data_IF_998775322772
#
_entry.id   IF_998775322772
#
_cell.length_a   1.000
_cell.length_b   1.000
_cell.length_c   1.000
_cell.angle_alpha   90.00
_cell.angle_beta   90.00
_cell.angle_gamma   90.00
#
_symmetry.space_group_name_H-M   'P 1'
#
loop_
_entity.id
_entity.type
_entity.pdbx_description
1 polymer ?
#
# COMPACT_ATOMS: atom_id res chain seq x y z
N UNK A 1 -2.03 -27.18 -5.06
CA UNK A 1 -2.49 -25.94 -5.00
C UNK A 1 -1.65 -24.92 -5.67
N UNK A 2 -2.57 -24.22 -6.30
CA UNK A 2 -1.64 -22.93 -7.05
C UNK A 2 -1.43 -22.03 -5.71
N UNK A 3 -0.61 -20.65 -6.10
CA UNK A 3 -0.78 -19.84 -4.97
C UNK A 3 -1.72 -18.14 -5.47
N UNK A 4 -2.54 -18.74 -6.87
CA UNK A 4 -3.44 -18.13 -6.95
C UNK A 4 -4.86 -18.65 -6.24
N UNK A 5 -5.01 -19.70 -6.61
CA UNK A 5 -6.46 -20.41 -5.09
C UNK A 5 -5.98 -20.22 -3.91
N UNK A 6 -4.94 -20.14 -3.52
CA UNK A 6 -4.85 -19.81 -2.00
C UNK A 6 -5.37 -18.35 -1.50
N UNK A 7 -4.49 -17.65 -2.77
CA UNK A 7 -4.97 -16.11 -2.20
C UNK A 7 -6.13 -15.68 -2.36
N UNK A 8 -7.11 -16.32 -3.52
CA UNK A 8 -8.33 -15.84 -4.29
C UNK A 8 -8.96 -16.85 -2.77
N UNK A 9 -8.79 -17.85 -1.95
CA UNK A 9 -9.49 -17.94 -0.77
C UNK A 9 -9.66 -17.16 0.04
N UNK A 10 -8.23 -16.38 0.41
CA UNK A 10 -8.35 -15.30 1.27
C UNK A 10 -8.96 -13.91 0.95
N UNK A 11 -8.97 -13.82 -0.18
CA UNK A 11 -9.59 -12.51 -0.72
C UNK A 11 -10.99 -12.99 -0.17
N UNK A 12 -11.57 -14.32 -0.42
CA UNK A 12 -13.07 -14.22 -0.92
C UNK A 12 -13.51 -14.44 0.52
N UNK A 13 -12.69 -14.78 1.91
CA UNK A 13 -12.89 -14.99 3.22
C UNK A 13 -13.05 -13.69 3.74
N UNK A 14 -11.83 -12.62 3.32
CA UNK A 14 -11.88 -11.23 3.82
C UNK A 14 -13.18 -10.33 2.91
N UNK A 15 -13.36 -10.30 1.80
CA UNK A 15 -14.38 -9.93 1.25
C UNK A 15 -15.99 -10.23 2.29
N UNK A 16 -15.97 -11.69 2.41
CA UNK A 16 -17.65 -11.96 3.20
C UNK A 16 -17.71 -10.72 4.70
N UNK A 17 -16.60 -10.36 5.03
CA UNK A 17 -16.45 -9.66 6.11
C UNK A 17 -17.15 -8.12 6.02
N UNK A 18 -16.53 -8.31 4.70
CA UNK A 18 -17.25 -6.86 4.10
C UNK A 18 -18.22 -6.41 2.85
N UNK A 19 -18.92 -8.12 3.27
CA UNK A 19 -20.31 -8.19 2.55
C UNK A 19 -20.28 -7.79 0.82
N UNK A 20 -18.90 -8.27 0.28
CA UNK A 20 -18.42 -7.45 -0.89
C UNK A 20 -18.11 -9.25 -1.63
N UNK A 21 -18.08 -8.99 -2.86
CA UNK A 21 -16.90 -10.08 -3.70
C UNK A 21 -15.86 -9.47 -4.62
N UNK A 22 -14.26 -10.40 -3.79
CA UNK A 22 -13.39 -9.85 -3.93
C UNK A 22 -12.63 -11.04 -4.61
N UNK A 23 -12.08 -10.89 -5.89
CA UNK A 23 -11.63 -11.65 -7.19
C UNK A 23 -10.28 -11.02 -7.97
N UNK A 24 -9.48 -12.24 -7.91
CA UNK A 24 -7.69 -11.69 -8.31
C UNK A 24 -8.30 -11.87 -10.07
N UNK A 25 -7.81 -11.05 -10.70
CA UNK A 25 -7.81 -10.92 -12.02
C UNK A 25 -6.36 -10.49 -12.70
N UNK A 26 -6.05 -11.08 -13.30
CA UNK A 26 -4.64 -11.64 -13.78
C UNK A 26 -3.74 -11.33 -12.44
N UNK A 27 -3.37 -11.60 -11.39
CA UNK A 27 -2.69 -11.75 -9.89
C UNK A 27 -3.24 -10.15 -9.03
N UNK A 28 -4.26 -9.50 -9.59
CA UNK A 28 -4.63 -8.64 -9.07
C UNK A 28 -5.90 -8.47 -8.68
N UNK A 29 -6.07 -7.83 -7.34
CA UNK A 29 -7.26 -7.54 -6.54
C UNK A 29 -7.25 -5.95 -6.18
N UNK A 30 -8.06 -5.12 -6.32
CA UNK A 30 -7.63 -3.38 -6.06
C UNK A 30 -8.95 -3.87 -5.09
N UNK A 31 -8.96 -3.27 -3.88
CA UNK A 31 -10.03 -2.79 -2.83
C UNK A 31 -10.27 -1.11 -2.36
N UNK A 32 -11.22 -0.77 -2.52
CA UNK A 32 -11.72 0.65 -2.45
C UNK A 32 -12.54 0.65 -1.22
N UNK A 33 -12.44 2.10 -0.22
CA UNK A 33 -12.91 2.37 0.64
C UNK A 33 -14.56 2.83 0.23
N UNK A 34 -15.94 2.92 0.72
CA UNK A 34 -16.85 3.14 0.56
C UNK A 34 -17.37 4.10 -0.34
N UNK A 35 -15.70 5.43 -0.02
CA UNK A 35 -16.28 6.24 -0.45
C UNK A 35 -15.07 6.60 -2.51
N UNK A 36 -14.92 4.91 -2.73
CA UNK A 36 -14.58 4.46 -3.62
C UNK A 36 -12.77 5.13 -4.20
N UNK A 37 -12.24 5.31 -3.09
CA UNK A 37 -11.07 6.17 -3.26
C UNK A 37 -9.94 4.24 -3.08
N UNK A 38 -8.84 4.23 -3.06
CA UNK A 38 -8.06 3.12 -3.49
C UNK A 38 -7.71 3.21 -2.07
N UNK A 39 -8.11 1.59 -1.47
CA UNK A 39 -7.82 1.51 -0.04
C UNK A 39 -6.36 0.60 0.04
N UNK A 40 -6.47 -0.85 -1.26
CA UNK A 40 -4.97 -1.08 -1.49
C UNK A 40 -5.21 -1.97 -2.80
N UNK A 41 -3.98 -2.25 -2.93
CA UNK A 41 -3.97 -3.36 -4.30
C UNK A 41 -3.07 -4.02 -4.17
N UNK A 42 -3.63 -5.20 -4.06
CA UNK A 42 -3.27 -6.80 -3.73
C UNK A 42 -2.73 -7.98 -4.41
N UNK A 43 -1.30 -7.93 -4.78
CA UNK A 43 -0.46 -8.30 -6.20
C UNK A 43 -0.28 -9.75 -5.47
N UNK A 44 -0.95 -10.53 -6.75
CA UNK A 44 0.70 -12.23 -6.29
C UNK A 44 1.52 -11.73 -7.97
N UNK A 45 2.57 -11.50 -7.90
CA UNK A 45 3.39 -11.18 -9.09
C UNK A 45 3.53 -12.45 -9.95
N UNK A 46 3.76 -12.53 -11.49
CA UNK A 46 4.00 -13.83 -12.00
C UNK A 46 5.11 -14.65 -11.61
N UNK A 47 4.91 -16.01 -10.95
CA UNK A 47 6.16 -16.76 -10.90
C UNK A 47 6.35 -16.31 -9.28
N UNK A 48 5.86 -15.48 -8.32
CA UNK A 48 6.32 -15.10 -7.07
C UNK A 48 5.46 -16.04 -5.64
N UNK A 49 5.82 -16.38 -4.97
CA UNK A 49 4.85 -16.77 -3.79
C UNK A 49 4.88 -15.85 -2.81
N UNK A 50 5.06 -14.53 -3.00
CA UNK A 50 5.29 -13.01 -2.10
C UNK A 50 3.62 -12.30 -2.54
N UNK A 51 3.04 -12.21 -1.91
CA UNK A 51 1.88 -11.61 -1.93
C UNK A 51 2.49 -9.46 -1.82
N UNK A 52 1.96 -9.25 -2.53
CA UNK A 52 2.43 -7.77 -2.48
C UNK A 52 1.32 -6.83 -2.21
N UNK A 53 0.72 -6.10 -1.33
CA UNK A 53 0.25 -4.80 -1.05
C UNK A 53 0.66 -3.59 -0.89
N UNK A 54 0.16 -2.59 -1.71
CA UNK A 54 0.47 -1.25 -2.34
C UNK A 54 -0.65 -0.35 -2.18
N UNK A 55 -0.42 0.73 -2.00
CA UNK A 55 -1.75 2.10 -2.34
C UNK A 55 -0.66 3.16 -2.66
N UNK A 56 -1.68 4.11 -3.37
CA UNK A 56 -1.31 5.58 -3.49
C UNK A 56 -1.13 5.99 -2.70
N UNK A 57 0.03 7.05 -2.34
CA UNK A 57 -0.16 7.80 -0.67
C UNK A 57 -0.12 9.11 -1.46
N UNK A 58 0.38 9.70 -2.81
CA UNK A 58 0.06 10.87 -2.55
C UNK A 58 0.62 10.73 -4.36
N UNK A 59 0.07 12.06 -5.04
CA UNK A 59 0.80 11.99 -6.85
C UNK A 59 1.88 13.46 -6.14
N UNK A 60 3.31 13.08 -6.76
CA UNK A 60 4.39 13.82 -6.81
C UNK A 60 4.66 14.90 -8.07
N UNK A 61 4.81 16.11 -7.78
CA UNK A 61 4.95 16.95 -9.13
C UNK A 61 6.38 16.77 -9.15
N UNK A 62 6.45 16.95 -10.80
CA UNK A 62 7.50 16.59 -11.48
C UNK A 62 8.47 17.50 -11.17
N UNK A 63 8.46 18.33 -10.60
CA UNK A 63 9.19 19.81 -9.81
C UNK A 63 9.47 19.26 -8.18
N UNK A 64 9.19 18.60 -7.23
CA UNK A 64 8.48 18.49 -6.12
C UNK A 64 10.34 18.94 -5.79
N UNK A 65 9.59 18.88 -4.73
CA UNK A 65 11.28 19.48 -3.73
C UNK A 65 12.09 18.61 -3.43
N UNK A 66 13.58 19.06 -3.06
CA UNK A 66 14.32 17.98 -2.82
C UNK A 66 14.07 17.72 -1.18
N UNK A 67 13.66 18.48 -0.50
CA UNK A 67 13.19 18.78 0.53
C UNK A 67 12.23 17.14 0.83
N UNK A 68 11.05 17.44 0.12
CA UNK A 68 10.13 16.24 0.30
C UNK A 68 10.90 15.07 -0.05
N UNK A 69 12.00 15.00 -0.63
CA UNK A 69 12.69 14.04 -1.77
C UNK A 69 13.08 13.00 -0.45
N UNK A 70 14.08 14.19 0.27
CA UNK A 70 14.89 13.65 1.57
C UNK A 70 14.22 13.43 2.77
N UNK A 71 12.74 13.59 2.83
CA UNK A 71 12.29 13.39 4.13
C UNK A 71 11.41 11.88 3.87
N UNK A 72 10.98 11.95 2.39
CA UNK A 72 10.53 10.51 2.01
C UNK A 72 11.86 8.95 2.36
N UNK A 73 12.72 9.51 1.71
CA UNK A 73 14.01 8.64 1.89
C UNK A 73 14.18 8.01 3.42
N UNK A 74 14.09 9.24 4.16
CA UNK A 74 14.77 9.09 5.33
C UNK A 74 13.70 8.59 6.31
N UNK A 75 11.97 8.53 5.77
CA UNK A 75 11.03 8.17 6.39
C UNK A 75 11.53 6.60 6.25
N UNK A 76 11.64 6.34 5.00
CA UNK A 76 11.79 4.50 4.65
C UNK A 76 12.62 3.92 5.61
N UNK A 77 14.03 4.45 5.95
CA UNK A 77 14.71 4.26 7.21
C UNK A 77 13.96 3.91 8.66
N UNK A 78 12.99 4.60 9.07
CA UNK A 78 12.45 4.65 10.23
C UNK A 78 11.72 3.31 10.17
N UNK A 79 12.82 2.71 10.95
CA UNK A 79 11.94 1.01 10.98
C UNK A 79 10.75 1.19 12.07
N UNK A 80 10.45 1.51 12.92
CA UNK A 80 9.49 1.18 13.73
C UNK A 80 8.63 1.98 13.25
N UNK A 81 8.56 3.07 12.66
CA UNK A 81 7.56 3.85 12.24
C UNK A 81 6.66 3.00 11.08
N UNK A 82 7.87 2.58 10.30
CA UNK A 82 7.00 1.82 8.93
C UNK A 82 6.37 0.71 8.92
N UNK A 83 7.13 0.22 10.01
CA UNK A 83 6.73 -1.33 10.32
C UNK A 83 6.33 -2.20 9.01
N UNK A 84 7.46 -2.59 8.63
CA UNK A 84 7.38 -3.62 7.55
C UNK A 84 7.10 -3.05 6.41
N UNK A 85 6.86 -1.67 5.87
CA UNK A 85 6.11 -1.34 4.82
C UNK A 85 7.38 -0.57 4.08
N UNK A 86 7.59 0.41 2.92
CA UNK A 86 7.93 0.86 2.52
C UNK A 86 7.93 1.81 1.07
N UNK A 87 8.16 3.30 0.86
CA UNK A 87 7.69 4.06 -0.25
C UNK A 87 8.47 3.78 -0.98
N UNK A 88 7.88 3.95 -2.13
CA UNK A 88 8.51 3.95 -3.78
C UNK A 88 7.59 4.87 -4.86
N UNK A 89 8.49 4.81 -5.64
CA UNK A 89 7.89 5.36 -6.77
C UNK A 89 7.24 4.98 -8.14
N UNK A 90 6.14 5.02 -8.19
CA UNK A 90 5.61 4.60 -10.23
C UNK A 90 5.58 5.53 -10.36
N UNK A 91 6.37 5.98 -11.82
CA UNK A 91 6.07 7.55 -12.39
C UNK A 91 6.33 8.39 -11.27
N UNK A 92 5.22 9.16 -11.02
CA UNK A 92 4.64 10.23 -10.14
C UNK A 92 4.24 9.85 -9.25
N UNK A 93 3.62 8.96 -8.64
CA UNK A 93 2.92 8.08 -8.15
C UNK A 93 3.54 7.45 -6.87
N UNK A 94 3.66 7.95 -5.75
CA UNK A 94 4.52 7.76 -4.16
C UNK A 94 3.47 6.56 -3.66
N UNK A 95 3.79 5.44 -3.55
CA UNK A 95 3.25 4.67 -3.31
C UNK A 95 3.61 3.81 -2.09
N UNK A 96 2.87 3.31 -0.96
CA UNK A 96 3.16 2.62 0.00
C UNK A 96 2.95 0.99 -0.16
N UNK A 97 4.22 -0.15 -0.03
CA UNK A 97 4.43 -1.13 -0.11
C UNK A 97 4.73 -1.69 0.96
N UNK A 98 4.23 -3.31 1.04
CA UNK A 98 4.69 -4.68 1.81
C UNK A 98 4.55 -5.56 0.84
N UNK A 99 5.16 -6.60 1.47
CA UNK A 99 5.05 -7.86 1.14
C UNK A 99 4.84 -8.96 2.59
N UNK A 100 4.64 -9.93 1.88
CA UNK A 100 4.59 -11.34 2.83
C UNK A 100 4.68 -12.35 1.91
N UNK A 101 5.67 -13.51 2.30
CA UNK A 101 5.34 -15.04 1.65
C UNK A 101 3.52 -15.81 2.09
N UNK A 102 3.19 -15.94 0.73
CA UNK A 102 1.80 -15.91 0.90
C UNK A 102 1.66 -17.45 1.86
N UNK A 103 2.83 -18.39 1.42
CA UNK A 103 2.97 -19.58 2.33
C UNK A 103 2.53 -19.60 3.84
N UNK A 104 3.02 -18.08 4.63
CA UNK A 104 2.54 -17.71 5.97
C UNK A 104 1.62 -17.06 6.16
N UNK A 105 0.60 -16.92 5.22
CA UNK A 105 -1.01 -16.30 5.47
C UNK A 105 -1.82 -17.38 5.52
N UNK A 106 -3.04 -17.81 6.46
CA UNK A 106 -4.12 -17.71 6.79
C UNK A 106 -4.79 -16.69 6.74
N UNK A 107 -6.34 -16.89 6.40
CA UNK A 107 -7.61 -15.99 6.67
C UNK A 107 -7.50 -15.22 8.07
N UNK A 108 -6.74 -15.33 9.40
CA UNK A 108 -7.14 -14.63 10.33
C UNK A 108 -5.65 -13.53 10.02
N UNK A 109 -4.34 -14.11 9.66
CA UNK A 109 -2.94 -13.01 9.66
C UNK A 109 -3.04 -12.89 8.49
N UNK A 110 -3.87 -12.91 7.14
CA UNK A 110 -4.02 -12.21 6.17
C UNK A 110 -5.12 -11.09 6.29
N UNK A 111 -5.79 -11.35 7.11
CA UNK A 111 -7.17 -9.88 7.87
C UNK A 111 -6.05 -9.23 8.30
N UNK A 112 -5.69 -9.62 9.61
CA UNK A 112 -4.40 -8.41 10.09
C UNK A 112 -3.32 -7.83 9.37
N UNK A 113 -3.07 -8.57 8.22
CA UNK A 113 -2.06 -7.88 7.35
C UNK A 113 -3.23 -6.77 6.59
N UNK A 114 -3.94 -7.32 6.07
CA UNK A 114 -4.64 -6.41 5.06
C UNK A 114 -5.54 -4.82 5.86
N UNK A 115 -5.88 -5.17 6.77
CA UNK A 115 -6.41 -4.35 7.81
C UNK A 115 -5.41 -3.61 8.51
N UNK A 116 -3.99 -4.04 8.84
CA UNK A 116 -3.22 -3.13 9.23
C UNK A 116 -2.15 -2.55 8.21
N UNK A 117 -2.42 -3.15 7.12
CA UNK A 117 -1.75 -2.27 6.27
C UNK A 117 -2.57 -0.89 5.67
N UNK A 118 -3.72 -1.13 5.49
CA UNK A 118 -4.88 -0.19 5.31
C UNK A 118 -4.80 1.18 6.54
N UNK A 119 -4.14 0.94 7.73
CA UNK A 119 -4.41 1.49 9.02
C UNK A 119 -2.90 2.25 8.71
N UNK A 120 -1.85 1.53 8.34
CA UNK A 120 -0.79 2.35 8.00
C UNK A 120 -0.25 3.16 7.01
N UNK A 121 -0.84 2.86 5.91
CA UNK A 121 -1.28 3.88 4.99
C UNK A 121 -2.47 5.00 5.13
N UNK A 122 -2.97 4.88 5.76
CA UNK A 122 -4.00 5.96 6.27
C UNK A 122 -2.68 7.07 7.09
N UNK A 123 -1.84 6.72 7.78
CA UNK A 123 -0.98 7.23 8.94
C UNK A 123 0.12 7.93 8.03
N UNK A 124 0.68 7.27 7.34
CA UNK A 124 1.51 7.95 6.57
C UNK A 124 1.11 8.84 5.45
N UNK A 125 0.00 8.47 4.86
CA UNK A 125 -0.50 9.52 4.00
C UNK A 125 -0.77 10.67 4.40
N UNK A 126 -0.88 10.81 5.96
CA UNK A 126 -1.17 11.83 7.37
C UNK A 126 -0.32 12.12 7.46
N UNK A 127 1.07 11.78 7.75
CA UNK A 127 2.16 12.49 7.88
C UNK A 127 3.08 13.31 6.67
N UNK A 128 3.30 12.48 5.56
CA UNK A 128 3.61 13.34 4.60
C UNK A 128 2.74 14.64 3.69
N UNK A 129 1.58 14.20 4.03
CA UNK A 129 0.45 15.70 3.93
C UNK A 129 0.86 16.81 5.08
N UNK A 130 0.90 16.19 6.11
CA UNK A 130 1.75 17.39 7.02
C UNK A 130 2.57 17.95 6.59
N UNK A 131 3.68 17.10 6.66
CA UNK A 131 4.87 17.17 6.04
C UNK A 131 4.99 18.39 4.97
N UNK A 132 4.05 18.14 3.66
CA UNK A 132 4.11 18.83 2.72
C UNK A 132 3.44 20.48 2.93
N UNK A 133 2.72 20.60 3.86
CA UNK A 133 2.15 21.55 4.44
C UNK A 133 3.40 22.69 4.72
N UNK A 134 4.10 21.69 5.82
CA UNK A 134 4.77 22.81 6.51
C UNK A 134 6.36 23.38 5.69
N UNK A 135 6.97 22.39 4.04
CA UNK A 135 7.00 22.66 3.39
C UNK A 135 7.63 24.39 3.05
N UNK A 136 8.19 25.80 2.60
CA UNK A 136 8.26 26.28 2.27
C UNK A 136 7.58 26.38 0.83
N UNK A 137 6.86 27.79 0.46
CA UNK A 137 6.34 27.81 -0.85
C UNK A 137 7.50 28.24 -1.83
N UNK A 138 7.59 27.57 -2.91
CA UNK A 138 8.77 28.36 -3.74
C UNK A 138 8.20 29.64 -4.48
N UNK A 139 9.32 30.59 -4.09
CA UNK A 139 9.39 31.84 -4.46
C UNK A 139 9.21 32.01 -6.09
N UNK A 140 8.57 32.46 -6.67
CA UNK A 140 8.51 32.86 -8.11
C UNK A 140 9.76 33.41 -8.23
N UNK A 141 10.77 32.89 -8.94
CA UNK A 141 12.31 33.27 -9.32
C UNK A 141 11.58 34.74 -10.01
#
# INVERSE_FOLDING_TARGET
MNESAHLQNLLSHYGRRLNTSLKLENGVCALFTPQKQEAAIIELPPGSDAVVLHCQVMVLEADSSAALLHSILTLNFEMDAMRGCWLALEEQNLRLCTQQPLSSLDNRNFAGLLDGFIQQASEVQSFIREFVRTLPTALPA
#
